data_IF_061345099127
#
_entry.id   IF_061345099127
#
_cell.length_a   1.000
_cell.length_b   1.000
_cell.length_c   1.000
_cell.angle_alpha   90.00
_cell.angle_beta   90.00
_cell.angle_gamma   90.00
#
_symmetry.space_group_name_H-M   'P 1'
#
loop_
_entity.id
_entity.type
_entity.pdbx_description
1 polymer ?
#
# COMPACT_ATOMS: atom_id res chain seq x y z
N UNK A 1 -8.32 -9.91 -15.91
CA UNK A 1 -7.21 -9.82 -16.87
C UNK A 1 -6.15 -9.16 -15.61
N UNK A 2 -4.95 -9.47 -15.46
CA UNK A 2 -3.92 -9.14 -14.19
C UNK A 2 -4.01 -7.75 -15.01
N UNK A 3 -4.07 -6.34 -14.05
CA UNK A 3 -3.74 -5.23 -13.85
C UNK A 3 -1.50 -5.06 -13.88
N UNK A 4 -0.69 -5.15 -14.60
CA UNK A 4 0.17 -4.76 -14.65
C UNK A 4 0.57 -3.46 -14.19
N UNK A 5 0.99 -3.40 -12.78
CA UNK A 5 0.95 -2.03 -12.11
C UNK A 5 2.11 -1.27 -12.23
N UNK A 6 2.42 0.22 -12.50
CA UNK A 6 2.82 1.32 -12.50
C UNK A 6 3.63 1.46 -11.15
N UNK A 7 3.21 0.79 -10.07
CA UNK A 7 4.07 0.81 -9.05
C UNK A 7 5.07 0.74 -8.76
N UNK A 8 6.02 0.97 -8.06
CA UNK A 8 7.91 0.66 -8.40
C UNK A 8 7.82 -0.18 -7.43
N UNK A 9 7.13 -0.55 -6.52
CA UNK A 9 7.67 -1.56 -5.41
C UNK A 9 6.76 -2.84 -5.47
N UNK A 10 6.12 -3.24 -6.78
CA UNK A 10 4.71 -4.19 -6.79
C UNK A 10 4.70 -4.34 -8.14
N UNK A 11 4.49 -5.61 -8.56
CA UNK A 11 3.81 -5.88 -10.47
C UNK A 11 2.40 -6.18 -11.07
N UNK A 12 1.83 -6.17 -9.31
CA UNK A 12 0.39 -6.42 -9.55
C UNK A 12 -0.61 -5.47 -8.93
N UNK A 13 -1.70 -5.22 -9.05
CA UNK A 13 -2.74 -5.10 -7.93
C UNK A 13 -3.64 -5.77 -7.76
N UNK A 14 -4.83 -5.73 -7.01
CA UNK A 14 -5.77 -6.87 -6.42
C UNK A 14 -6.79 -5.93 -5.94
N UNK A 15 -7.74 -5.85 -6.20
CA UNK A 15 -8.92 -4.94 -4.90
C UNK A 15 -10.25 -5.37 -5.09
N UNK A 16 -10.26 -6.53 -4.32
CA UNK A 16 -11.64 -7.06 -3.64
C UNK A 16 -12.48 -5.98 -2.53
N UNK A 17 -11.57 -4.70 -2.63
CA UNK A 17 -12.60 -3.68 -1.86
C UNK A 17 -12.28 -1.87 -2.91
N UNK A 18 -13.33 -1.30 -2.92
CA UNK A 18 -13.51 -0.17 -3.83
C UNK A 18 -14.13 0.74 -2.36
N UNK A 19 -13.26 1.88 -2.23
CA UNK A 19 -13.45 3.03 -1.76
C UNK A 19 -12.47 3.35 -0.49
N UNK A 20 -13.15 4.58 0.42
CA UNK A 20 -11.94 4.38 1.34
C UNK A 20 -12.52 6.15 2.27
N UNK A 21 -12.26 6.21 3.12
CA UNK A 21 -12.23 7.80 4.39
C UNK A 21 -10.59 8.10 4.43
N UNK A 22 -11.15 9.53 4.39
CA UNK A 22 -9.71 10.22 4.91
C UNK A 22 -9.55 10.25 6.56
N UNK A 23 -8.34 9.70 6.25
CA UNK A 23 -8.15 9.30 8.54
C UNK A 23 -6.91 10.36 8.67
N UNK A 24 -5.90 10.25 7.90
CA UNK A 24 -4.34 11.66 8.21
C UNK A 24 -4.17 12.63 7.01
N UNK A 25 -3.42 13.27 7.27
CA UNK A 25 -2.70 14.15 6.24
C UNK A 25 -2.23 14.17 5.09
N UNK A 26 -2.18 12.30 4.77
CA UNK A 26 -1.45 12.22 4.24
C UNK A 26 -2.34 11.44 2.30
N UNK A 27 -3.81 11.33 3.35
CA UNK A 27 -5.29 11.66 2.68
C UNK A 27 -5.58 12.76 1.68
N UNK A 28 -4.96 13.78 2.06
CA UNK A 28 -5.25 14.94 1.29
C UNK A 28 -5.36 15.20 -0.46
N UNK A 29 -4.31 14.75 -0.61
CA UNK A 29 -4.17 14.60 -1.84
C UNK A 29 -4.32 13.26 -2.75
N UNK A 30 -5.26 12.54 -2.09
CA UNK A 30 -4.57 10.57 -2.10
C UNK A 30 -5.08 10.12 -3.83
N UNK A 31 -4.28 9.58 -4.08
CA UNK A 31 -4.30 9.10 -5.69
C UNK A 31 -5.50 7.85 -6.07
N UNK A 32 -5.58 7.65 -4.81
CA UNK A 32 -6.65 6.28 -5.06
C UNK A 32 -8.10 7.32 -5.77
N UNK A 33 -8.60 8.48 -5.15
CA UNK A 33 -9.69 9.28 -4.97
C UNK A 33 -9.83 9.68 -6.09
N UNK A 34 -8.71 10.43 -6.98
CA UNK A 34 -8.65 10.95 -7.69
C UNK A 34 -8.78 10.29 -9.40
N UNK A 35 -8.27 8.70 -8.66
CA UNK A 35 -8.55 7.18 -10.14
C UNK A 35 -9.94 7.07 -9.98
N UNK A 36 -10.47 6.85 -8.61
CA UNK A 36 -11.74 6.91 -8.81
C UNK A 36 -12.95 7.99 -8.92
N UNK A 37 -12.43 8.94 -8.98
CA UNK A 37 -13.24 10.15 -9.76
C UNK A 37 -13.49 10.11 -11.60
N UNK A 38 -12.39 9.76 -11.99
CA UNK A 38 -12.18 8.85 -13.45
C UNK A 38 -12.81 7.70 -13.78
N UNK A 39 -12.75 6.86 -12.57
CA UNK A 39 -13.47 5.57 -13.20
C UNK A 39 -14.56 5.43 -13.27
N UNK A 40 -15.34 6.34 -11.88
CA UNK A 40 -16.91 6.36 -12.19
C UNK A 40 -17.18 7.71 -13.02
N UNK A 41 -16.23 8.05 -13.77
CA UNK A 41 -17.06 9.37 -14.93
C UNK A 41 -16.87 8.49 -16.26
N UNK A 42 -15.63 7.73 -16.77
CA UNK A 42 -15.90 6.27 -17.21
C UNK A 42 -16.96 5.74 -17.20
N UNK A 43 -17.06 5.21 -16.02
CA UNK A 43 -18.74 4.40 -15.93
C UNK A 43 -20.04 4.83 -16.06
N UNK A 44 -20.44 6.12 -15.60
CA UNK A 44 -21.08 7.17 -16.49
C UNK A 44 -21.60 7.22 -17.71
N UNK A 45 -20.29 7.40 -18.69
CA UNK A 45 -20.11 7.44 -19.70
C UNK A 45 -20.40 6.47 -20.60
N UNK A 46 -20.13 5.12 -19.92
CA UNK A 46 -20.05 3.70 -20.45
C UNK A 46 -21.70 3.54 -20.34
N UNK A 47 -22.34 3.61 -19.35
CA UNK A 47 -24.09 3.62 -18.87
C UNK A 47 -24.35 4.37 -20.27
N UNK A 48 -24.24 5.67 -20.42
CA UNK A 48 -24.87 6.65 -21.92
C UNK A 48 -24.57 6.48 -23.11
N UNK A 49 -23.91 5.12 -23.24
CA UNK A 49 -23.61 4.36 -24.23
C UNK A 49 -24.51 3.93 -24.35
N UNK A 50 -24.96 2.70 -23.67
CA UNK A 50 -25.62 1.81 -23.64
C UNK A 50 -24.26 0.59 -23.52
N UNK A 51 -23.29 0.57 -23.05
CA UNK A 51 -22.12 -0.12 -22.75
C UNK A 51 -21.92 -1.01 -21.24
N UNK A 52 -21.22 -1.90 -21.31
CA UNK A 52 -21.27 -2.43 -19.53
C UNK A 52 -20.26 -1.56 -19.05
N UNK A 53 -19.84 -1.17 -17.76
CA UNK A 53 -19.31 -0.14 -17.67
C UNK A 53 -18.60 -1.44 -16.44
N UNK A 54 -18.34 -2.29 -16.42
CA UNK A 54 -17.70 -3.49 -15.87
C UNK A 54 -17.37 -2.85 -14.20
N UNK A 55 -16.29 -3.37 -13.41
CA UNK A 55 -16.01 -2.90 -12.41
C UNK A 55 -15.31 -1.46 -12.24
N UNK A 56 -15.67 -0.60 -13.10
CA UNK A 56 -15.20 0.69 -12.75
C UNK A 56 -16.87 1.09 -12.20
N UNK A 57 -17.85 0.57 -12.74
CA UNK A 57 -19.47 0.78 -12.00
C UNK A 57 -19.28 0.91 -10.12
N UNK A 58 -18.26 0.13 -9.61
CA UNK A 58 -18.11 -0.27 -8.15
C UNK A 58 -17.50 1.51 -7.61
N UNK A 59 -17.32 2.23 -8.55
CA UNK A 59 -16.67 3.28 -7.79
C UNK A 59 -17.91 4.07 -7.78
N UNK A 60 -18.51 3.99 -8.56
CA UNK A 60 -20.54 5.37 -8.29
C UNK A 60 -20.77 5.39 -7.17
N UNK A 61 -20.80 4.20 -6.01
CA UNK A 61 -21.23 3.96 -5.07
C UNK A 61 -20.64 4.30 -4.07
N UNK A 62 -19.34 4.48 -4.06
CA UNK A 62 -17.94 4.80 -2.95
C UNK A 62 -17.60 6.67 -3.27
N UNK A 63 -17.98 7.49 -4.37
CA UNK A 63 -17.84 8.73 -4.47
C UNK A 63 -19.16 9.64 -4.40
N UNK A 64 -18.90 10.94 -4.19
CA UNK A 64 -19.98 11.85 -4.07
C UNK A 64 -20.11 12.21 -5.71
N UNK A 65 -21.02 13.42 -5.60
CA UNK A 65 -21.36 13.93 -7.27
C UNK A 65 -19.85 14.72 -7.44
N UNK A 66 -18.94 15.09 -6.56
CA UNK A 66 -17.85 16.05 -7.13
C UNK A 66 -16.18 14.78 -7.17
N UNK A 67 -16.78 13.38 -6.83
CA UNK A 67 -15.80 12.70 -7.06
C UNK A 67 -15.26 11.99 -6.15
N UNK A 68 -15.16 13.05 -4.76
CA UNK A 68 -14.79 12.67 -3.59
C UNK A 68 -15.04 11.84 -2.93
N UNK A 69 -14.57 10.76 -2.66
CA UNK A 69 -15.02 9.54 -1.52
C UNK A 69 -16.26 10.03 -0.37
N UNK A 70 -16.99 9.11 -0.50
CA UNK A 70 -18.40 9.38 0.49
C UNK A 70 -18.41 8.87 1.65
N UNK A 71 -17.12 8.31 2.20
CA UNK A 71 -17.27 7.15 3.46
C UNK A 71 -17.28 5.81 2.84
N UNK A 72 -18.28 5.70 1.87
CA UNK A 72 -18.38 4.18 2.08
C UNK A 72 -17.48 3.01 1.48
N UNK A 73 -17.66 1.84 1.76
CA UNK A 73 -16.56 0.85 0.66
C UNK A 73 -18.00 0.14 0.12
N UNK A 74 -17.38 -0.89 -1.23
CA UNK A 74 -17.98 -1.74 -1.96
C UNK A 74 -17.24 -2.95 -1.92
N UNK A 75 -17.57 -4.05 -1.71
CA UNK A 75 -17.18 -5.55 -1.73
C UNK A 75 -17.17 -6.30 -2.78
N UNK A 76 -16.43 -6.39 -3.96
CA UNK A 76 -16.40 -6.70 -4.82
C UNK A 76 -16.03 -8.52 -4.51
N UNK A 77 -17.03 -9.26 -4.33
CA UNK A 77 -16.82 -10.58 -4.55
C UNK A 77 -16.36 -11.52 -5.90
N UNK A 78 -16.94 -10.91 -7.18
CA UNK A 78 -16.00 -11.14 -8.50
C UNK A 78 -14.70 -10.92 -8.41
N UNK A 79 -14.40 -10.05 -7.59
CA UNK A 79 -12.76 -9.88 -7.69
C UNK A 79 -11.89 -10.59 -6.70
N UNK A 80 -12.69 -11.33 -5.72
CA UNK A 80 -12.11 -12.46 -4.51
C UNK A 80 -11.41 -13.26 -4.95
N UNK A 81 -12.47 -14.21 -6.48
CA UNK A 81 -11.75 -14.91 -6.82
C UNK A 81 -9.84 -15.00 -7.89
N UNK A 82 -9.49 -13.84 -8.14
CA UNK A 82 -9.26 -12.88 -9.26
C UNK A 82 -7.31 -13.93 -9.00
N UNK A 83 -7.12 -13.62 -8.12
CA UNK A 83 -5.28 -14.45 -7.65
C UNK A 83 -5.45 -16.12 -8.21
N UNK A 84 -6.56 -16.69 -7.95
CA UNK A 84 -6.65 -18.12 -8.00
C UNK A 84 -6.22 -18.76 -9.51
N UNK A 85 -6.92 -17.38 -10.60
CA UNK A 85 -6.34 -17.39 -11.82
C UNK A 85 -5.22 -17.02 -12.13
N UNK A 86 -3.90 -16.78 -11.66
CA UNK A 86 -2.71 -16.55 -12.16
C UNK A 86 -1.90 -17.19 -11.87
N UNK A 87 -1.42 -18.00 -12.56
CA UNK A 87 -0.29 -19.03 -12.43
C UNK A 87 0.85 -18.54 -12.27
N UNK A 88 1.59 -17.58 -12.77
CA UNK A 88 2.72 -16.94 -12.90
C UNK A 88 3.11 -16.36 -11.39
N UNK A 89 4.00 -16.06 -10.51
CA UNK A 89 4.21 -15.64 -9.32
C UNK A 89 4.32 -14.18 -9.37
N UNK A 90 3.69 -13.31 -8.95
CA UNK A 90 3.53 -12.09 -8.63
C UNK A 90 3.64 -11.14 -6.87
N UNK A 91 4.63 -10.15 -7.55
CA UNK A 91 3.67 -9.19 -6.18
C UNK A 91 2.96 -8.44 -6.32
N UNK A 92 1.96 -8.71 -5.46
CA UNK A 92 0.61 -8.32 -5.14
C UNK A 92 0.40 -7.13 -4.61
N UNK A 93 0.28 -5.65 -4.62
CA UNK A 93 -0.58 -4.83 -3.87
C UNK A 93 -2.15 -4.97 -3.61
N UNK A 94 -2.73 -5.59 -2.32
CA UNK A 94 -3.69 -5.54 -2.07
C UNK A 94 -4.49 -4.30 -1.77
N UNK A 95 -5.39 -3.96 -2.21
CA UNK A 95 -6.49 -2.22 -1.71
C UNK A 95 -5.78 -1.44 -1.97
N UNK A 96 -5.00 -1.63 -3.57
CA UNK A 96 -4.65 -0.36 -4.23
C UNK A 96 -5.56 1.42 -4.23
N UNK A 97 -6.94 0.74 -4.14
CA UNK A 97 -7.54 1.95 -4.44
C UNK A 97 -8.98 1.83 -3.00
N UNK A 98 -8.26 1.08 -2.23
CA UNK A 98 -9.38 1.12 -0.86
C UNK A 98 -8.23 0.78 0.46
N UNK A 99 -8.74 0.85 1.30
CA UNK A 99 -7.93 0.17 2.73
C UNK A 99 -8.68 -1.47 2.94
N UNK A 100 -8.33 -2.44 3.34
CA UNK A 100 -8.80 -3.37 3.73
C UNK A 100 -9.13 -3.69 4.80
N UNK A 101 -8.20 -2.83 5.76
CA UNK A 101 -8.76 -2.78 7.60
C UNK A 101 -9.80 -1.30 7.37
N UNK A 102 -10.35 -1.08 6.51
CA UNK A 102 -11.59 0.27 6.75
C UNK A 102 -12.57 -0.30 7.88
N UNK A 103 -13.34 0.44 8.69
CA UNK A 103 -13.94 0.28 9.67
C UNK A 103 -15.89 -0.47 9.17
N UNK A 104 -16.10 -0.40 7.86
CA UNK A 104 -17.01 -0.77 7.00
C UNK A 104 -16.89 -2.51 6.15
N UNK A 105 -15.45 -2.53 6.71
CA UNK A 105 -15.65 -4.18 5.64
C UNK A 105 -15.41 -4.88 6.93
N UNK A 106 -16.35 -6.21 6.86
CA UNK A 106 -16.59 -6.64 7.67
C UNK A 106 -15.31 -7.83 7.57
N UNK A 107 -14.86 -8.35 9.03
CA UNK A 107 -14.50 -9.13 9.52
C UNK A 107 -14.54 -10.51 8.72
N UNK A 108 -15.74 -11.05 8.03
CA UNK A 108 -15.88 -12.37 7.36
C UNK A 108 -15.19 -12.02 5.78
N UNK A 109 -15.53 -10.72 5.49
CA UNK A 109 -14.78 -10.75 3.81
C UNK A 109 -13.66 -10.06 4.14
N UNK A 110 -12.61 -9.86 5.01
CA UNK A 110 -11.63 -9.96 5.51
C UNK A 110 -10.81 -11.14 4.94
N UNK A 111 -11.17 -12.05 6.31
CA UNK A 111 -10.74 -13.82 6.40
C UNK A 111 -11.10 -14.18 4.83
N UNK A 112 -12.16 -13.92 3.89
CA UNK A 112 -12.34 -14.18 2.30
C UNK A 112 -10.95 -13.75 1.78
N UNK A 113 -10.64 -12.90 1.73
CA UNK A 113 -9.62 -12.14 1.20
C UNK A 113 -7.91 -12.97 1.73
N UNK A 114 -8.14 -12.98 2.93
CA UNK A 114 -7.23 -14.11 3.71
C UNK A 114 -6.86 -15.72 3.13
N UNK A 115 -8.29 -16.09 3.13
CA UNK A 115 -8.39 -17.44 2.51
C UNK A 115 -8.29 -17.58 0.92
N UNK A 116 -8.19 -15.99 0.24
CA UNK A 116 -7.86 -16.26 -1.36
C UNK A 116 -5.84 -16.45 -0.97
N UNK A 117 -5.92 -15.58 -0.70
CA UNK A 117 -4.25 -15.36 -0.66
C UNK A 117 -3.26 -16.76 0.02
N UNK A 118 -3.96 -17.37 1.06
CA UNK A 118 -3.71 -18.60 2.01
C UNK A 118 -3.59 -19.80 0.55
N UNK A 119 -4.36 -19.87 -0.77
CA UNK A 119 -4.62 -20.63 -1.44
C UNK A 119 -3.88 -20.12 -2.68
N UNK A 120 -2.54 -18.82 -2.43
CA UNK A 120 -2.28 -18.59 -3.37
C UNK A 120 -0.95 -18.50 -2.97
N UNK A 121 0.22 -19.67 -2.73
CA UNK A 121 1.17 -19.10 -2.21
C UNK A 121 2.49 -19.06 -2.77
N UNK A 122 1.86 -19.12 -4.28
CA UNK A 122 3.24 -18.37 -5.82
C UNK A 122 3.19 -17.30 -5.55
N UNK A 123 2.22 -16.49 -4.58
CA UNK A 123 1.95 -15.13 -4.66
C UNK A 123 2.74 -14.25 -3.49
N UNK A 124 3.26 -13.17 -3.54
CA UNK A 124 3.61 -12.18 -2.41
C UNK A 124 2.36 -11.19 -2.56
N UNK A 125 1.58 -11.09 -1.78
CA UNK A 125 0.55 -10.13 -0.99
C UNK A 125 0.83 -9.05 0.27
N UNK A 126 0.70 -8.03 -0.84
CA UNK A 126 1.03 -6.54 0.22
C UNK A 126 -0.12 -5.69 0.67
N UNK A 127 -0.01 -6.06 1.68
CA UNK A 127 -1.22 -5.13 2.30
C UNK A 127 -0.56 -3.99 2.94
N UNK A 128 -1.27 -2.86 2.43
CA UNK A 128 -0.97 -1.11 3.25
C UNK A 128 -2.28 -1.07 3.86
N UNK A 129 -2.30 -0.01 5.19
CA UNK A 129 -3.37 0.23 5.78
C UNK A 129 -2.93 1.30 6.40
N UNK A 130 -3.53 2.29 7.02
CA UNK A 130 -3.40 3.50 7.55
C UNK A 130 -4.23 3.09 8.92
N UNK A 131 -4.86 2.07 9.36
CA UNK A 131 -5.79 1.87 9.90
C UNK A 131 -5.34 0.33 10.75
N UNK A 132 -4.08 0.36 11.34
CA UNK A 132 -2.97 -0.98 11.72
C UNK A 132 -3.67 -1.40 13.05
N UNK A 133 -4.24 -0.39 13.77
CA UNK A 133 -4.83 -0.71 14.94
C UNK A 133 -6.49 -1.89 14.83
N UNK A 134 -6.87 -1.61 13.63
CA UNK A 134 -8.07 -2.90 13.24
C UNK A 134 -7.14 -4.14 12.88
N UNK A 135 -6.33 -4.08 11.74
CA UNK A 135 -5.57 -4.97 11.88
C UNK A 135 -5.27 -5.82 13.05
N UNK A 136 -4.45 -4.88 13.72
CA UNK A 136 -4.01 -5.84 15.30
C UNK A 136 -5.20 -6.25 15.72
N UNK A 137 -6.43 -5.67 15.77
CA UNK A 137 -7.38 -6.28 16.53
C UNK A 137 -7.71 -8.00 15.94
N UNK A 138 -7.83 -8.28 14.35
CA UNK A 138 -8.01 -8.95 13.83
C UNK A 138 -7.07 -10.35 13.63
N UNK A 139 -5.67 -9.67 14.14
CA UNK A 139 -4.71 -10.74 13.94
C UNK A 139 -4.51 -11.36 14.19
N UNK A 140 -5.50 -12.64 15.48
CA UNK A 140 -4.98 -13.33 15.97
C UNK A 140 -6.87 -14.77 15.23
N UNK A 141 -7.27 -13.92 14.21
CA UNK A 141 -8.79 -14.65 13.75
C UNK A 141 -7.82 -14.26 12.29
N UNK A 142 -6.61 -13.78 11.65
CA UNK A 142 -6.37 -14.46 10.29
C UNK A 142 -5.45 -15.17 10.15
N UNK A 143 -5.47 -16.27 9.07
CA UNK A 143 -4.43 -16.74 8.99
C UNK A 143 -3.17 -16.35 8.42
N UNK A 144 -2.10 -16.28 8.76
CA UNK A 144 -0.93 -15.22 8.40
C UNK A 144 0.15 -16.41 7.73
N UNK A 145 0.32 -16.66 6.62
CA UNK A 145 1.03 -17.30 5.73
C UNK A 145 2.37 -16.57 5.16
N UNK A 146 3.48 -16.71 4.82
CA UNK A 146 4.73 -15.94 4.85
C UNK A 146 4.69 -15.35 3.92
N UNK A 147 3.76 -15.53 2.69
CA UNK A 147 3.56 -14.94 1.64
C UNK A 147 2.42 -13.90 1.59
N UNK A 148 2.25 -13.44 2.80
CA UNK A 148 1.54 -12.63 3.19
C UNK A 148 1.97 -11.84 4.38
N UNK A 149 2.46 -10.04 3.57
CA UNK A 149 3.09 -9.01 3.96
C UNK A 149 2.40 -7.64 4.42
N UNK A 150 2.51 -7.50 5.73
CA UNK A 150 1.66 -6.19 6.30
C UNK A 150 2.21 -5.22 6.48
N UNK A 151 1.99 -4.16 5.65
CA UNK A 151 2.98 -2.55 6.22
C UNK A 151 1.58 -1.44 6.77
N UNK A 152 2.10 -0.44 7.39
CA UNK A 152 1.44 0.88 7.83
C UNK A 152 2.07 1.76 6.70
N UNK A 153 1.21 3.12 6.99
CA UNK A 153 1.56 4.21 6.35
C UNK A 153 1.96 5.05 7.54
N UNK A 154 3.32 5.73 7.40
CA UNK A 154 3.71 6.69 8.36
C UNK A 154 4.09 8.64 7.45
N UNK A 155 2.97 8.98 7.22
CA UNK A 155 3.58 9.78 6.78
C UNK A 155 4.28 11.64 7.73
N UNK A 156 4.63 11.22 8.96
CA UNK A 156 5.08 12.38 9.58
C UNK A 156 5.06 11.61 10.86
N UNK A 157 5.79 12.50 12.44
CA UNK A 157 5.60 11.78 13.50
C UNK A 157 4.50 12.23 14.30
N UNK A 158 3.46 12.97 13.62
CA UNK A 158 2.08 12.48 14.78
C UNK A 158 1.04 11.36 14.57
N UNK A 159 1.58 10.79 13.32
CA UNK A 159 0.99 8.73 13.14
C UNK A 159 2.28 7.90 13.45
N UNK A 160 3.20 7.86 13.61
CA UNK A 160 4.61 6.91 13.94
C UNK A 160 4.00 5.77 15.32
N UNK A 161 2.90 6.26 15.91
CA UNK A 161 2.14 5.70 16.81
C UNK A 161 1.97 4.28 16.07
N UNK A 162 1.43 4.19 15.02
CA UNK A 162 0.71 3.25 14.25
C UNK A 162 1.85 2.26 13.76
N UNK A 163 2.91 1.96 14.14
CA UNK A 163 4.03 1.19 13.86
C UNK A 163 3.75 0.21 15.12
N UNK A 164 3.49 0.69 16.51
CA UNK A 164 2.82 -0.08 17.79
C UNK A 164 1.58 -1.13 17.28
N UNK A 165 0.75 -0.79 16.77
CA UNK A 165 0.05 -1.90 16.15
C UNK A 165 0.06 -2.57 15.25
N UNK A 166 0.99 -2.12 14.12
CA UNK A 166 1.48 -3.18 13.27
C UNK A 166 2.23 -4.43 13.54
N UNK A 167 3.23 -4.30 14.59
CA UNK A 167 4.03 -4.92 15.17
C UNK A 167 3.18 -5.80 16.07
N UNK A 168 1.85 -5.41 16.42
CA UNK A 168 0.56 -6.78 16.86
C UNK A 168 0.19 -7.72 15.78
N UNK A 169 0.29 -7.54 14.45
CA UNK A 169 -0.15 -8.67 13.47
C UNK A 169 1.29 -9.80 13.74
N UNK A 170 0.88 -10.94 13.19
CA UNK A 170 1.66 -11.63 13.04
C UNK A 170 2.24 -12.16 11.39
N UNK A 171 2.13 -10.67 10.78
CA UNK A 171 2.57 -10.96 9.30
C UNK A 171 4.50 -11.64 9.20
N UNK A 172 4.54 -12.26 8.52
CA UNK A 172 6.15 -12.73 8.57
C UNK A 172 6.63 -11.27 7.65
N UNK A 173 6.19 -10.15 7.25
CA UNK A 173 7.35 -9.46 6.53
C UNK A 173 6.67 -8.22 7.42
N UNK A 174 6.82 -7.25 8.34
CA UNK A 174 6.41 -5.98 8.40
C UNK A 174 7.21 -4.60 7.81
N UNK A 175 6.38 -3.68 7.07
CA UNK A 175 6.84 -2.70 6.48
C UNK A 175 6.48 -1.61 6.28
N UNK A 176 6.95 -0.31 6.62
CA UNK A 176 6.38 0.72 6.56
C UNK A 176 6.59 1.62 5.32
N UNK A 177 5.59 2.06 5.04
CA UNK A 177 5.25 3.24 3.71
C UNK A 177 5.55 4.85 3.97
N UNK A 178 6.25 5.13 4.04
CA UNK A 178 7.04 6.66 4.15
C UNK A 178 6.39 7.41 3.35
N UNK A 179 5.35 7.39 2.55
CA UNK A 179 4.38 8.20 1.75
C UNK A 179 2.95 8.29 2.08
N UNK A 180 2.76 9.56 1.50
CA UNK A 180 3.78 10.56 1.17
C UNK A 180 4.43 10.89 2.52
N UNK A 181 5.61 11.52 2.48
CA UNK A 181 6.82 11.97 3.48
C UNK A 181 6.32 13.10 3.80
N UNK A 182 5.76 13.68 4.52
CA UNK A 182 5.11 15.23 4.76
C UNK A 182 5.57 15.98 6.37
N UNK A 183 6.56 15.58 6.70
CA UNK A 183 7.22 16.02 7.92
C UNK A 183 8.34 15.33 8.42
N UNK A 184 8.98 15.93 9.13
CA UNK A 184 10.36 15.33 9.93
C UNK A 184 9.43 14.15 10.58
N UNK A 185 10.39 12.77 10.66
CA UNK A 185 9.93 11.65 12.00
C UNK A 185 11.31 11.55 12.45
N UNK A 186 11.41 12.20 13.82
CA UNK A 186 13.00 12.35 14.39
C UNK A 186 13.39 11.04 15.15
N UNK A 187 12.61 10.13 14.98
CA UNK A 187 12.94 8.76 15.20
C UNK A 187 11.72 7.91 14.63
N UNK A 188 12.16 7.37 13.79
CA UNK A 188 11.30 6.46 13.03
C UNK A 188 10.91 4.68 13.84
N UNK A 189 10.03 4.44 14.09
CA UNK A 189 9.93 2.63 15.24
C UNK A 189 10.47 2.22 14.12
N UNK A 190 11.80 1.51 14.06
CA UNK A 190 12.47 0.46 13.00
C UNK A 190 12.60 -0.98 13.80
N UNK A 191 12.90 -1.11 14.89
CA UNK A 191 12.66 -2.39 15.42
C UNK A 191 11.62 -3.17 15.24
N UNK A 192 11.94 -4.54 14.97
CA UNK A 192 10.94 -5.39 14.18
C UNK A 192 10.43 -4.68 12.56
N UNK A 193 10.79 -4.20 12.07
CA UNK A 193 10.27 -3.39 10.61
C UNK A 193 11.30 -4.77 9.46
N UNK A 194 11.12 -5.25 8.85
CA UNK A 194 11.71 -5.58 7.55
C UNK A 194 11.87 -4.84 6.19
N UNK A 195 11.43 -4.02 6.40
CA UNK A 195 11.13 -2.81 5.11
C UNK A 195 10.56 -1.49 4.84
N UNK A 196 11.37 -0.33 4.49
CA UNK A 196 10.76 0.85 4.45
C UNK A 196 10.54 1.55 2.56
N UNK A 197 9.50 1.81 2.42
CA UNK A 197 9.61 2.02 1.37
C UNK A 197 9.38 3.79 1.61
N UNK A 198 9.96 5.02 0.92
CA UNK A 198 9.86 6.05 0.99
C UNK A 198 9.71 6.81 0.06
N UNK A 199 9.05 7.72 0.00
CA UNK A 199 8.51 8.70 -1.62
C UNK A 199 7.54 9.84 -0.94
N UNK A 200 7.70 11.05 -1.43
CA UNK A 200 7.23 12.31 -1.64
C UNK A 200 5.57 11.69 -2.53
N UNK A 201 5.11 13.37 -1.96
CA UNK A 201 3.47 13.22 -2.84
C UNK A 201 3.40 13.40 -4.41
N UNK A 202 2.76 13.15 -4.83
CA UNK A 202 2.43 12.89 -6.50
C UNK A 202 1.17 13.45 -6.95
N UNK A 203 1.00 14.38 -8.09
CA UNK A 203 0.28 14.78 -9.03
C UNK A 203 -0.11 16.10 -8.40
N UNK A 204 -1.06 16.92 -9.03
CA UNK A 204 -1.66 18.39 -8.38
C UNK A 204 -1.83 18.61 -7.03
N UNK A 205 -1.23 19.47 -6.80
CA UNK A 205 -0.74 20.29 -5.39
C UNK A 205 0.53 19.37 -4.58
N UNK A 206 1.23 18.15 -4.92
CA UNK A 206 1.64 17.96 -4.15
C UNK A 206 2.36 18.66 -3.25
N UNK A 207 2.95 18.59 -2.13
CA UNK A 207 3.73 19.00 -1.17
C UNK A 207 4.80 18.70 -1.01
N UNK A 208 5.44 19.40 -0.96
CA UNK A 208 7.22 19.44 -1.06
C UNK A 208 7.59 18.63 0.03
N UNK A 209 8.95 17.48 -0.20
CA UNK A 209 9.47 16.84 0.82
C UNK A 209 11.04 17.62 0.84
N UNK A 210 11.29 17.26 2.05
CA UNK A 210 12.38 18.13 2.49
C UNK A 210 13.75 17.15 2.15
N UNK A 211 14.85 17.15 1.57
CA UNK A 211 15.49 16.53 1.43
C UNK A 211 16.03 15.41 2.69
N UNK A 212 16.63 16.32 3.62
CA UNK A 212 17.27 16.33 5.12
C UNK A 212 16.22 15.14 5.20
N UNK A 213 15.18 15.38 5.33
CA UNK A 213 14.03 14.20 6.09
C UNK A 213 14.39 13.04 5.62
N UNK A 214 14.26 12.95 4.31
CA UNK A 214 14.85 11.48 3.64
C UNK A 214 16.36 10.87 4.01
N UNK A 215 17.13 11.73 3.62
CA UNK A 215 18.68 11.27 4.27
C UNK A 215 18.44 10.60 5.64
N UNK A 216 18.17 11.59 6.34
CA UNK A 216 18.15 10.81 8.21
C UNK A 216 17.21 9.52 7.99
N UNK A 217 15.96 9.42 7.67
CA UNK A 217 15.19 8.13 7.50
C UNK A 217 16.60 6.83 6.53
N UNK A 218 16.52 7.38 5.42
CA UNK A 218 17.99 6.60 5.01
C UNK A 218 18.72 5.91 5.51
N UNK A 219 19.55 6.64 6.71
CA UNK A 219 20.89 6.53 7.69
C UNK A 219 20.33 5.58 8.50
N UNK A 220 19.24 6.17 9.43
CA UNK A 220 18.56 5.29 10.33
C UNK A 220 18.15 3.95 9.69
N UNK A 221 17.84 3.67 8.56
CA UNK A 221 17.50 2.47 7.79
C UNK A 221 19.02 1.72 8.06
N UNK A 222 19.77 1.75 7.30
CA UNK A 222 20.74 1.79 7.20
C UNK A 222 22.10 1.11 8.50
N UNK A 223 21.51 2.11 9.25
CA UNK A 223 22.10 2.08 10.80
C UNK A 223 21.63 0.58 11.70
N UNK A 224 20.41 0.30 11.02
CA UNK A 224 20.29 -1.06 11.54
C UNK A 224 19.80 -2.38 10.77
N UNK A 225 20.52 -2.01 9.41
CA UNK A 225 20.64 -3.20 8.61
C UNK A 225 18.79 -3.40 7.87
N UNK A 226 17.94 -2.39 8.03
CA UNK A 226 16.86 -2.54 7.01
C UNK A 226 16.71 -2.23 5.64
N UNK A 227 16.29 -2.88 5.15
CA UNK A 227 16.21 -2.61 3.25
C UNK A 227 14.90 -1.50 3.17
N UNK A 228 15.80 -0.55 2.22
CA UNK A 228 15.52 0.76 1.85
C UNK A 228 14.66 0.81 0.31
N UNK A 229 13.76 1.11 0.57
CA UNK A 229 13.32 1.80 -0.97
C UNK A 229 12.90 2.86 -1.39
N UNK A 230 13.76 3.97 -2.14
CA UNK A 230 13.26 5.01 -2.37
C UNK A 230 12.77 5.20 -3.87
N UNK A 231 10.98 5.59 -3.48
CA UNK A 231 10.43 5.44 -4.68
C UNK A 231 10.45 6.76 -5.78
N UNK A 232 10.75 7.70 -5.30
CA UNK A 232 10.34 9.40 -5.96
C UNK A 232 10.45 10.34 -5.09
N UNK A 233 10.81 11.38 -5.77
CA UNK A 233 10.51 13.10 -4.50
C UNK A 233 9.01 13.24 -4.95
N UNK A 234 8.36 12.64 -5.50
CA UNK A 234 6.78 13.45 -6.02
C UNK A 234 7.12 14.89 -7.05
N UNK A 235 6.08 15.58 -6.74
CA UNK A 235 5.74 16.83 -7.16
C UNK A 235 4.83 16.49 -8.11
N UNK A 236 4.13 17.34 -9.22
CA UNK A 236 3.19 16.98 -10.29
C UNK A 236 3.48 16.36 -11.19
N UNK A 237 4.82 16.26 -11.62
CA UNK A 237 5.58 15.01 -12.33
C UNK A 237 6.43 14.47 -12.21
N UNK A 238 6.11 13.12 -11.29
CA UNK A 238 7.08 12.41 -10.20
C UNK A 238 8.04 11.66 -11.30
N UNK A 239 8.10 11.66 -12.76
CA UNK A 239 9.17 10.94 -13.80
C UNK A 239 9.98 12.03 -13.74
N UNK A 240 9.96 13.45 -13.49
CA UNK A 240 10.88 14.53 -13.29
C UNK A 240 11.50 14.52 -12.70
N UNK A 241 10.58 14.14 -11.26
CA UNK A 241 11.61 14.27 -10.11
C UNK A 241 12.84 13.63 -9.53
N UNK A 242 12.96 12.26 -10.30
CA UNK A 242 13.50 10.94 -10.43
C UNK A 242 13.17 10.71 -8.97
N UNK A 243 14.12 9.25 -9.03
CA UNK A 243 14.55 8.76 -7.51
C UNK A 243 15.59 8.48 -7.38
N UNK A 244 16.57 9.32 -7.74
CA UNK A 244 18.05 9.39 -6.75
C UNK A 244 18.31 10.13 -6.31
N UNK A 245 19.03 9.81 -4.61
CA UNK A 245 19.43 10.45 -3.55
C UNK A 245 21.05 9.92 -3.36
N UNK A 246 21.38 11.12 -3.41
CA UNK A 246 22.85 10.99 -3.06
C UNK A 246 23.98 10.38 -4.44
N UNK A 247 23.31 10.61 -5.35
CA UNK A 247 23.96 10.14 -6.80
C UNK A 247 23.32 8.72 -7.26
N UNK A 248 22.81 7.65 -6.40
CA UNK A 248 22.31 6.49 -6.47
C UNK A 248 20.77 6.57 -6.61
N UNK A 249 20.03 5.25 -7.10
CA UNK A 249 18.74 4.63 -6.73
C UNK A 249 18.88 3.70 -5.15
N UNK A 250 17.98 3.34 -5.26
CA UNK A 250 17.82 2.56 -3.73
C UNK A 250 16.73 1.80 -3.79
N UNK A 251 16.74 0.53 -4.27
CA UNK A 251 15.66 -0.47 -4.55
C UNK A 251 15.82 -1.70 -3.90
N UNK A 252 16.08 -1.81 -2.62
CA UNK A 252 16.52 -2.84 -1.63
C UNK A 252 14.80 -3.43 -1.45
N UNK A 253 14.76 -4.86 -1.03
CA UNK A 253 13.52 -5.14 -0.49
C UNK A 253 14.30 -6.55 0.16
N UNK A 254 12.99 -7.12 1.18
CA UNK A 254 13.53 -7.95 2.27
C UNK A 254 13.64 -9.26 1.20
N UNK A 255 14.66 -10.21 2.04
CA UNK A 255 15.02 -11.25 1.25
C UNK A 255 14.18 -12.08 2.24
N UNK A 256 13.51 -12.93 1.63
CA UNK A 256 12.09 -13.97 2.52
C UNK A 256 13.10 -15.46 2.11
N UNK A 257 13.83 -16.18 2.96
CA UNK A 257 13.89 -17.45 3.17
C UNK A 257 12.89 -18.25 3.13
N UNK A 258 13.39 -19.41 2.00
CA UNK A 258 12.09 -20.78 1.27
C UNK A 258 11.67 -21.80 2.94
N UNK A 259 12.47 -21.40 3.83
CA UNK A 259 11.78 -21.48 5.92
C UNK A 259 10.94 -20.86 6.55
N UNK A 260 10.81 -19.65 5.60
CA UNK A 260 9.66 -18.42 6.29
C UNK A 260 11.05 -17.98 7.52
N UNK A 261 12.20 -17.79 7.34
CA UNK A 261 12.65 -17.28 8.31
C UNK A 261 13.38 -15.95 7.70
N UNK A 262 13.93 -15.08 8.29
CA UNK A 262 14.06 -13.71 7.72
C UNK A 262 15.64 -13.18 7.90
N UNK A 263 16.29 -13.32 6.55
CA UNK A 263 17.20 -12.58 6.41
C UNK A 263 16.90 -10.94 6.54
N UNK A 264 18.26 -10.42 7.41
CA UNK A 264 18.34 -9.33 7.77
C UNK A 264 19.43 -8.58 6.31
N UNK A 265 18.83 -7.96 5.05
CA UNK A 265 20.05 -8.17 4.08
C UNK A 265 21.56 -7.99 4.55
N UNK A 266 22.67 -8.54 4.88
CA UNK A 266 23.83 -8.06 4.78
C UNK A 266 23.59 -6.93 3.51
N UNK A 267 24.44 -5.80 4.18
CA UNK A 267 24.71 -4.86 2.95
C UNK A 267 25.96 -5.62 2.32
N UNK A 268 26.10 -5.98 0.87
CA UNK A 268 27.31 -6.53 0.49
C UNK A 268 27.74 -5.50 -0.47
N UNK A 269 28.77 -4.56 0.62
CA UNK A 269 30.31 -3.84 -0.14
C UNK A 269 30.40 -4.15 -1.39
N UNK A 270 30.74 -3.68 -2.18
CA UNK A 270 30.93 -3.96 -3.92
C UNK A 270 31.19 -2.31 -3.99
#
# INVERSE_FOLDING_TARGET
MAHISAIEWTNSTWNPVAGCCKVSAGCKNCYAERMAKRLGAMARAARKRGQNPGRAANYLHVIDRHGRWNGRVFLDENALADPLGWVKPRMIFVNSMSDLFHEDVPLGFIQAVFDVMNHCPQHTFQILTKRPHIAARYSARLKWTPNIWMGTTVENATVAHRVRHLRQTHAAIEFLSVEPLLGPIPRLPLAGIDWVILGGESGPGAREMNPEWVRRIRDACLARAVPFFFKQWGGVNKKRAGRVIDGRTWDEMPTVLADGGHLHARIANT
#
